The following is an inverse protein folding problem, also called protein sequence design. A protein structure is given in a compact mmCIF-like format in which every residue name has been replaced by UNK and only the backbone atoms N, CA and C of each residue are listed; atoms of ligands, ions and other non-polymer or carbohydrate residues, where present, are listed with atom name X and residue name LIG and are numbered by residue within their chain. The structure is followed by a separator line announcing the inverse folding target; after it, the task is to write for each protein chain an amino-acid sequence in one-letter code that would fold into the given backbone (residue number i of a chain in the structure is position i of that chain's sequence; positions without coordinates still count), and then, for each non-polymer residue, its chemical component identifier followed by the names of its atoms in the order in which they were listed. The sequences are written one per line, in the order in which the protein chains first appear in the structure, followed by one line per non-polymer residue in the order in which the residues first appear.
data_IF_449041482251
#
_entry.id   IF_449041482251
#
_cell.length_a   1.000
_cell.length_b   1.000
_cell.length_c   1.000
_cell.angle_alpha   90.00
_cell.angle_beta   90.00
_cell.angle_gamma   90.00
#
_symmetry.space_group_name_H-M   'P 1'
#
loop_
_entity.id
_entity.type
_entity.pdbx_description
1 polymer ?
#
# COMPACT_ATOMS: atom_id res chain seq x y z
N UNK A 1 -3.83 -37.42 34.79
CA UNK A 1 -3.87 -38.46 33.64
C UNK A 1 -2.23 -38.68 33.68
N UNK A 2 -1.63 -39.08 35.17
CA UNK A 2 -0.71 -39.54 34.87
C UNK A 2 -0.48 -40.63 35.29
N UNK A 3 -1.28 -41.53 35.78
CA UNK A 3 -1.28 -43.36 35.62
C UNK A 3 -2.15 -44.00 34.44
N UNK A 4 -3.01 -43.46 33.46
CA UNK A 4 -3.18 -44.28 32.31
C UNK A 4 -3.61 -42.97 31.45
N UNK A 5 -2.76 -42.92 30.25
CA UNK A 5 -3.09 -42.13 29.27
C UNK A 5 -4.09 -42.89 28.06
N UNK A 6 -4.70 -43.97 28.16
CA UNK A 6 -5.21 -44.63 27.31
C UNK A 6 -6.71 -44.20 28.04
N UNK A 7 -7.17 -43.84 29.08
CA UNK A 7 -7.93 -43.60 29.64
C UNK A 7 -8.82 -41.87 29.39
N UNK A 8 -7.70 -41.17 29.37
CA UNK A 8 -8.33 -39.92 29.01
C UNK A 8 -9.20 -39.66 27.55
N UNK A 9 -10.39 -39.86 27.74
CA UNK A 9 -11.78 -39.25 26.85
C UNK A 9 -11.85 -37.98 26.51
N UNK A 10 -12.11 -37.35 25.52
CA UNK A 10 -12.55 -36.15 25.33
C UNK A 10 -13.99 -36.35 24.48
N UNK A 11 -14.62 -36.79 24.85
CA UNK A 11 -16.35 -37.08 24.62
C UNK A 11 -16.90 -35.71 23.98
N UNK A 12 -16.86 -34.52 25.11
CA UNK A 12 -17.34 -33.35 24.73
C UNK A 12 -16.94 -32.19 23.92
N UNK A 13 -15.61 -32.81 23.57
CA UNK A 13 -14.56 -32.54 22.18
C UNK A 13 -13.89 -31.02 22.30
N UNK A 14 -13.80 -30.95 24.08
CA UNK A 14 -13.05 -29.43 24.31
C UNK A 14 -12.01 -29.13 24.43
N UNK A 15 -11.12 -30.70 24.07
CA UNK A 15 -9.43 -30.82 23.77
C UNK A 15 -8.66 -30.54 25.70
N UNK A 16 -10.18 -31.58 26.04
CA UNK A 16 -9.41 -31.44 27.86
C UNK A 16 -10.02 -33.02 27.53
N UNK A 17 -9.40 -33.53 29.06
CA UNK A 17 -9.33 -35.23 29.34
C UNK A 17 -11.00 -34.73 30.51
N UNK A 18 -12.02 -35.19 29.81
CA UNK A 18 -13.17 -35.16 30.97
C UNK A 18 -13.27 -35.88 32.51
N UNK A 19 -11.87 -36.53 32.66
CA UNK A 19 -11.59 -37.55 33.45
C UNK A 19 -10.89 -36.18 35.08
N UNK A 20 -9.98 -35.62 34.25
CA UNK A 20 -8.83 -34.91 34.97
C UNK A 20 -8.58 -33.27 34.53
N UNK A 21 -9.57 -32.79 33.06
CA UNK A 21 -9.14 -31.39 32.84
C UNK A 21 -7.94 -31.25 32.07
N UNK A 22 -7.50 -32.14 32.08
CA UNK A 22 -5.59 -31.93 31.30
C UNK A 22 -6.16 -31.47 30.09
N UNK A 23 -5.19 -30.72 29.21
CA UNK A 23 -5.10 -30.44 27.94
C UNK A 23 -4.94 -31.65 27.18
N UNK A 24 -5.42 -32.65 26.01
CA UNK A 24 -4.73 -33.31 25.29
C UNK A 24 -4.71 -33.04 24.30
N UNK A 25 -5.20 -32.43 23.40
CA UNK A 25 -4.95 -31.70 22.11
C UNK A 25 -4.59 -29.89 21.84
N UNK A 26 -4.11 -29.75 20.99
CA UNK A 26 -4.79 -28.20 20.27
C UNK A 26 -5.46 -27.95 19.90
N UNK A 27 -6.05 -26.67 19.37
CA UNK A 27 -7.08 -26.49 18.58
C UNK A 27 -6.62 -26.52 16.98
N UNK A 28 -7.54 -27.45 16.03
CA UNK A 28 -6.98 -27.74 15.18
C UNK A 28 -8.00 -27.26 13.87
N UNK A 29 -7.38 -26.75 12.60
CA UNK A 29 -8.13 -26.54 11.70
C UNK A 29 -8.81 -25.52 11.44
N UNK A 30 -9.84 -24.51 10.75
CA UNK A 30 -10.20 -23.57 10.25
C UNK A 30 -9.00 -22.48 9.74
N UNK A 31 -9.45 -21.44 9.49
CA UNK A 31 -8.31 -20.05 8.86
C UNK A 31 -9.24 -19.24 9.44
N UNK A 32 -7.50 -18.08 10.18
CA UNK A 32 -8.28 -16.96 10.65
C UNK A 32 -8.28 -15.72 9.36
N UNK A 33 -9.20 -14.91 9.72
CA UNK A 33 -8.92 -13.69 8.50
C UNK A 33 -8.71 -12.45 9.39
N UNK A 34 -8.61 -11.47 8.33
CA UNK A 34 -8.25 -9.90 8.59
C UNK A 34 -9.40 -9.77 9.95
N UNK A 35 -10.31 -10.55 10.14
CA UNK A 35 -11.82 -9.75 11.12
C UNK A 35 -11.47 -11.18 12.49
N UNK A 36 -11.56 -12.06 11.58
CA UNK A 36 -11.82 -13.40 12.67
C UNK A 36 -10.89 -14.37 12.68
N UNK A 37 -10.83 -14.72 14.19
CA UNK A 37 -9.34 -15.95 14.26
C UNK A 37 -10.13 -17.03 13.54
N UNK A 38 -8.82 -18.13 13.71
CA UNK A 38 -9.62 -19.36 13.61
C UNK A 38 -10.84 -20.08 14.32
N UNK A 39 -11.39 -20.86 13.63
CA UNK A 39 -12.35 -21.83 14.49
C UNK A 39 -12.12 -23.13 14.63
N UNK A 40 -11.87 -23.75 15.44
CA UNK A 40 -11.57 -25.29 15.89
C UNK A 40 -12.37 -26.30 15.33
N UNK A 41 -12.03 -26.78 14.07
CA UNK A 41 -13.17 -28.00 13.28
C UNK A 41 -13.66 -28.94 14.11
N UNK A 42 -13.06 -29.45 15.53
CA UNK A 42 -13.64 -30.16 16.43
C UNK A 42 -14.58 -29.65 17.32
N UNK A 43 -14.26 -28.55 18.37
CA UNK A 43 -14.95 -27.72 19.23
C UNK A 43 -16.12 -26.38 19.01
N UNK A 44 -15.41 -25.63 17.46
CA UNK A 44 -16.13 -24.53 17.54
C UNK A 44 -15.03 -23.34 17.99
N UNK A 45 -14.42 -23.72 19.03
CA UNK A 45 -13.87 -22.94 20.01
C UNK A 45 -13.04 -21.59 18.60
N UNK A 46 -13.15 -20.56 18.86
CA UNK A 46 -11.83 -19.47 18.48
C UNK A 46 -10.36 -19.52 19.14
N UNK A 47 -9.20 -19.97 18.31
CA UNK A 47 -8.28 -20.27 18.75
C UNK A 47 -6.79 -18.77 17.88
N UNK A 48 -6.18 -18.84 18.52
CA UNK A 48 -4.51 -18.26 17.85
C UNK A 48 -5.26 -16.75 17.56
N UNK A 49 -4.30 -16.17 16.77
CA UNK A 49 -4.75 -14.71 16.28
C UNK A 49 -5.60 -14.60 15.01
N UNK A 50 -5.72 -13.68 14.55
CA UNK A 50 -6.46 -12.86 13.32
C UNK A 50 -5.08 -13.14 12.18
N UNK A 51 -5.34 -13.62 10.83
CA UNK A 51 -4.46 -13.82 10.43
C UNK A 51 -4.86 -11.58 9.08
N UNK A 52 -3.96 -10.73 9.98
CA UNK A 52 -4.32 -9.20 9.41
C UNK A 52 -4.05 -9.67 7.71
N UNK A 53 -3.64 -10.64 7.18
CA UNK A 53 -3.41 -11.04 5.45
C UNK A 53 -4.14 -11.57 4.56
N UNK A 54 -5.28 -11.84 5.75
CA UNK A 54 -5.93 -13.16 5.05
C UNK A 54 -7.50 -12.22 4.73
N UNK A 55 -7.54 -11.39 3.35
CA UNK A 55 -8.93 -10.94 3.03
C UNK A 55 -10.41 -11.73 2.48
N UNK A 56 -11.13 -12.00 3.59
CA UNK A 56 -12.08 -12.81 2.67
C UNK A 56 -13.08 -12.21 1.67
N UNK A 57 -13.49 -10.67 2.13
CA UNK A 57 -14.41 -9.69 1.68
C UNK A 57 -14.12 -8.55 0.99
N UNK A 58 -12.95 -8.80 -0.20
CA UNK A 58 -12.94 -7.71 -0.84
C UNK A 58 -13.62 -7.36 -2.15
N UNK A 59 -14.09 -6.13 -1.76
CA UNK A 59 -14.92 -5.80 -2.99
C UNK A 59 -14.20 -4.58 -4.14
N UNK A 60 -14.33 -4.95 -4.86
CA UNK A 60 -13.65 -4.06 -6.14
C UNK A 60 -14.61 -2.70 -6.78
N UNK A 61 -13.93 -1.86 -6.80
CA UNK A 61 -14.14 -0.91 -7.23
C UNK A 61 -13.92 0.18 -8.17
N UNK A 62 -14.03 0.03 -10.01
CA UNK A 62 -13.17 0.09 -10.71
C UNK A 62 -13.12 1.30 -10.80
N UNK A 63 -12.12 2.26 -11.80
CA UNK A 63 -11.76 3.56 -11.81
C UNK A 63 -12.70 4.31 -12.49
N UNK A 64 -13.01 5.85 -11.96
CA UNK A 64 -14.22 6.55 -12.16
C UNK A 64 -13.79 7.64 -12.64
N UNK A 65 -13.73 8.20 -13.87
CA UNK A 65 -13.11 9.48 -14.15
C UNK A 65 -13.95 10.59 -13.43
N UNK A 66 -13.30 11.39 -13.07
CA UNK A 66 -13.85 12.90 -12.30
C UNK A 66 -14.34 13.82 -13.96
N UNK A 67 -15.59 14.62 -13.31
CA UNK A 67 -16.15 15.46 -13.83
C UNK A 67 -16.01 16.51 -13.37
N UNK A 68 -16.65 17.93 -14.51
CA UNK A 68 -16.66 19.10 -13.49
C UNK A 68 -17.40 19.11 -12.92
N UNK A 69 -18.48 18.61 -12.16
CA UNK A 69 -19.29 19.02 -11.12
C UNK A 69 -19.35 17.44 -10.90
N UNK A 70 -18.57 15.92 -10.97
CA UNK A 70 -18.67 15.05 -9.82
C UNK A 70 -17.57 14.40 -9.82
N UNK A 71 -17.02 14.27 -8.42
CA UNK A 71 -15.91 13.86 -7.98
C UNK A 71 -15.45 12.31 -8.93
N UNK A 72 -14.13 11.80 -9.39
CA UNK A 72 -14.15 10.14 -9.72
C UNK A 72 -13.04 9.77 -8.93
N UNK A 73 -13.09 8.47 -8.61
CA UNK A 73 -12.13 8.11 -7.97
C UNK A 73 -11.12 6.92 -8.67
N UNK A 74 -10.23 6.56 -8.60
CA UNK A 74 -9.36 5.71 -8.62
C UNK A 74 -9.68 4.11 -8.55
N UNK A 75 -9.01 3.06 -9.19
CA UNK A 75 -9.65 1.83 -8.97
C UNK A 75 -8.92 0.89 -7.48
N UNK A 76 -9.77 0.54 -7.02
CA UNK A 76 -9.27 0.14 -5.85
C UNK A 76 -10.02 -0.49 -4.92
N UNK A 77 -9.81 -1.79 -3.92
CA UNK A 77 -10.27 -2.62 -3.18
C UNK A 77 -10.56 -2.26 -2.19
N UNK A 78 -12.15 -2.71 -1.63
CA UNK A 78 -12.41 -2.51 -0.32
C UNK A 78 -12.52 -3.96 0.49
N UNK A 79 -12.38 -3.67 1.91
CA UNK A 79 -12.57 -4.90 2.58
C UNK A 79 -13.47 -4.52 3.47
N UNK A 80 -14.33 -5.48 3.67
CA UNK A 80 -15.27 -5.29 4.44
C UNK A 80 -15.31 -5.69 5.93
N UNK A 81 -14.46 -6.72 5.96
CA UNK A 81 -13.64 -6.98 7.48
C UNK A 81 -13.34 -6.58 8.42
N UNK A 82 -11.80 -5.77 7.63
CA UNK A 82 -10.99 -4.99 8.28
C UNK A 82 -11.19 -3.69 7.88
N UNK A 83 -12.09 -2.86 7.02
CA UNK A 83 -12.74 -1.78 6.69
C UNK A 83 -11.64 -0.90 6.30
N UNK A 84 -10.33 -1.82 5.10
CA UNK A 84 -9.17 -1.21 4.54
C UNK A 84 -9.61 -0.64 3.10
N UNK A 85 -8.68 0.01 2.62
CA UNK A 85 -8.30 0.55 1.07
C UNK A 85 -7.02 -0.52 0.65
N UNK A 86 -7.43 -0.61 -0.79
CA UNK A 86 -5.99 -1.39 -0.97
C UNK A 86 -5.80 -1.11 -2.60
N UNK A 87 -4.64 -0.96 -3.11
CA UNK A 87 -4.60 -0.48 -4.66
C UNK A 87 -5.04 -1.14 -5.50
N UNK A 88 -4.45 -3.25 -5.23
CA UNK A 88 -4.52 -4.40 -5.91
C UNK A 88 -5.29 -5.51 -4.71
N UNK A 89 -5.99 -6.10 -6.42
CA UNK A 89 -6.59 -7.73 -5.95
C UNK A 89 -6.13 -8.29 -4.80
N UNK A 90 -4.99 -8.56 -4.34
CA UNK A 90 -4.15 -8.93 -3.58
C UNK A 90 -4.08 -8.25 -1.75
N UNK A 91 -4.84 -7.11 -2.03
CA UNK A 91 -4.80 -6.43 -0.36
C UNK A 91 -3.55 -6.58 0.11
N UNK A 92 -2.46 -6.46 -0.53
CA UNK A 92 -1.05 -5.81 0.00
C UNK A 92 -0.85 -4.36 -0.10
N UNK A 93 -1.23 -3.61 -1.08
CA UNK A 93 -0.86 -1.97 -1.00
C UNK A 93 -2.85 -1.29 -0.27
N UNK A 94 -2.01 -1.22 1.40
CA UNK A 94 -3.32 -0.17 1.97
C UNK A 94 -3.05 1.05 1.32
N UNK A 95 -4.41 1.70 1.46
CA UNK A 95 -4.62 2.98 1.07
C UNK A 95 -5.37 3.94 1.95
N UNK A 96 -5.49 4.68 1.96
CA UNK A 96 -6.33 5.76 3.15
C UNK A 96 -7.44 5.99 1.86
N UNK A 97 -8.67 5.75 2.57
CA UNK A 97 -10.25 6.06 1.91
C UNK A 97 -10.27 7.53 1.12
N UNK A 98 -9.04 8.87 1.65
CA UNK A 98 -9.06 9.96 1.12
C UNK A 98 -8.55 9.58 -0.71
N UNK A 99 -7.33 8.97 -0.47
CA UNK A 99 -6.55 8.41 -1.85
C UNK A 99 -7.18 7.82 -3.09
N UNK A 100 -8.27 7.61 -2.61
CA UNK A 100 -9.82 6.58 -3.35
C UNK A 100 -9.83 7.83 -4.46
N UNK A 101 -10.21 8.88 -3.80
CA UNK A 101 -10.66 9.82 -4.52
C UNK A 101 -10.17 10.80 -5.58
N UNK A 102 -10.61 11.17 -7.20
CA UNK A 102 -9.89 11.99 -8.08
C UNK A 102 -11.14 13.12 -7.76
N UNK A 103 -10.53 14.66 -7.86
CA UNK A 103 -11.18 15.46 -7.40
C UNK A 103 -11.62 16.22 -8.57
N UNK A 104 -12.68 17.06 -9.12
CA UNK A 104 -13.55 17.62 -9.73
C UNK A 104 -12.48 17.87 -10.65
N UNK A 105 -12.58 17.90 -11.89
CA UNK A 105 -12.10 18.90 -13.04
C UNK A 105 -12.25 20.17 -12.62
N UNK A 106 -11.43 20.93 -12.85
CA UNK A 106 -11.41 22.58 -12.70
C UNK A 106 -12.45 22.88 -13.91
N UNK A 107 -13.19 23.77 -13.22
CA UNK A 107 -14.39 24.23 -14.02
C UNK A 107 -13.83 25.05 -14.76
N UNK A 108 -13.07 25.18 -16.14
CA UNK A 108 -12.48 26.26 -17.03
C UNK A 108 -13.91 26.87 -17.62
N UNK A 109 -14.04 28.44 -16.66
CA UNK A 109 -14.43 29.75 -17.00
C UNK A 109 -14.01 30.01 -18.79
N UNK A 110 -14.05 29.20 -19.62
CA UNK A 110 -13.38 29.68 -20.91
C UNK A 110 -14.47 31.45 -21.02
N UNK A 111 -13.16 32.41 -20.97
CA UNK A 111 -13.20 33.38 -21.47
C UNK A 111 -13.29 33.40 -23.22
N UNK A 112 -14.48 33.79 -23.64
CA UNK A 112 -14.11 33.74 -25.61
C UNK A 112 -13.24 34.75 -25.63
N UNK A 113 -11.51 34.74 -26.29
CA UNK A 113 -10.63 35.65 -26.70
C UNK A 113 -9.47 35.41 -25.59
N UNK A 114 -8.59 34.71 -26.15
CA UNK A 114 -7.35 34.91 -26.35
C UNK A 114 -6.62 33.64 -26.68
N UNK A 115 -6.12 33.15 -27.89
CA UNK A 115 -5.13 32.15 -28.46
C UNK A 115 -3.58 31.91 -27.60
N UNK A 116 -3.87 31.65 -26.92
CA UNK A 116 -2.92 30.86 -26.02
C UNK A 116 -2.84 29.35 -26.21
N UNK A 117 -1.86 28.96 -26.80
CA UNK A 117 -1.69 27.72 -26.96
C UNK A 117 -1.43 27.38 -25.38
N UNK A 118 -1.43 25.72 -25.14
CA UNK A 118 -1.02 25.03 -23.96
C UNK A 118 0.10 25.27 -23.54
N UNK A 119 0.16 26.43 -22.17
CA UNK A 119 1.12 26.54 -21.42
C UNK A 119 1.65 24.79 -20.65
N UNK A 120 2.34 23.98 -21.18
CA UNK A 120 2.93 23.22 -20.60
C UNK A 120 3.23 23.86 -19.31
N UNK A 121 3.27 23.73 -17.76
CA UNK A 121 3.96 24.24 -16.91
C UNK A 121 4.75 22.97 -16.59
N UNK A 122 6.13 23.19 -17.28
CA UNK A 122 7.55 22.67 -16.95
C UNK A 122 8.11 23.96 -16.39
N UNK A 123 8.01 23.68 -14.66
CA UNK A 123 8.32 24.51 -13.80
C UNK A 123 9.51 24.14 -13.22
N UNK A 124 10.29 23.30 -14.75
CA UNK A 124 11.96 23.28 -14.79
C UNK A 124 12.76 24.49 -14.69
N UNK A 125 13.34 24.91 -13.78
CA UNK A 125 14.00 26.21 -13.89
C UNK A 125 14.98 25.69 -14.60
N UNK A 126 15.17 25.63 -15.97
CA UNK A 126 15.87 25.59 -16.95
C UNK A 126 17.06 26.51 -17.38
N UNK A 127 16.72 27.36 -17.17
CA UNK A 127 17.49 28.56 -17.03
C UNK A 127 18.49 28.62 -15.86
N UNK A 128 18.44 27.88 -14.85
CA UNK A 128 19.14 27.79 -13.45
C UNK A 128 20.30 26.19 -13.91
N UNK A 129 19.62 25.69 -14.58
CA UNK A 129 20.40 24.53 -15.08
C UNK A 129 21.62 24.75 -16.02
N UNK A 130 21.27 25.89 -17.24
CA UNK A 130 22.01 26.39 -18.17
C UNK A 130 23.04 27.05 -17.26
N UNK A 131 22.57 27.89 -16.59
CA UNK A 131 23.36 28.38 -15.59
C UNK A 131 24.35 27.70 -15.04
N UNK A 132 23.97 26.76 -14.56
CA UNK A 132 25.28 25.68 -14.12
C UNK A 132 26.35 25.01 -14.87
N UNK A 133 25.64 24.59 -16.27
CA UNK A 133 26.33 24.55 -17.38
C UNK A 133 27.70 25.66 -17.45
N UNK A 134 27.30 26.73 -17.85
CA UNK A 134 28.13 27.40 -17.97
C UNK A 134 29.07 27.69 -17.22
N UNK A 135 28.82 27.80 -15.52
CA UNK A 135 30.14 27.72 -14.66
C UNK A 135 30.89 26.73 -14.51
N UNK A 136 30.33 25.36 -14.98
CA UNK A 136 31.16 24.25 -14.84
C UNK A 136 32.13 24.39 -16.24
N UNK A 137 31.40 24.62 -17.39
CA UNK A 137 32.47 24.33 -17.96
C UNK A 137 33.92 26.06 -18.81
N UNK A 138 33.42 26.73 -17.92
CA UNK A 138 34.27 28.05 -17.68
C UNK A 138 35.20 27.56 -17.05
N UNK A 139 35.06 26.70 -15.79
CA UNK A 139 36.38 26.48 -14.97
C UNK A 139 37.57 25.30 -15.50
N UNK A 140 36.98 24.48 -16.77
CA UNK A 140 38.11 23.52 -17.80
C UNK A 140 38.59 24.58 -18.43
N UNK A 141 38.15 25.76 -19.39
CA UNK A 141 38.42 26.43 -20.25
C UNK A 141 39.71 27.04 -19.29
N UNK A 142 39.45 27.86 -18.15
CA UNK A 142 40.50 28.72 -17.61
C UNK A 142 41.66 28.09 -16.94
N UNK A 143 41.71 26.42 -16.47
CA UNK A 143 42.61 26.25 -16.26
C UNK A 143 43.60 25.01 -17.43
N UNK A 144 43.19 25.21 -18.72
CA UNK A 144 44.08 24.67 -19.47
C UNK A 144 45.05 25.53 -20.24
N UNK A 145 44.08 27.27 -20.06
CA UNK A 145 45.10 28.24 -20.57
C UNK A 145 46.29 28.91 -19.60
N UNK A 146 46.26 28.61 -18.17
CA UNK A 146 46.92 28.80 -17.15
C UNK A 146 48.05 27.58 -17.22
N UNK A 147 47.64 26.77 -17.66
CA UNK A 147 48.67 25.21 -17.67
C UNK A 147 49.79 25.80 -18.78
N UNK A 148 49.13 26.59 -19.85
CA UNK A 148 49.93 26.04 -21.46
C UNK A 148 51.13 27.72 -20.69
N UNK A 149 50.74 28.59 -20.11
CA UNK A 149 51.23 30.03 -20.16
C UNK A 149 52.11 29.52 -19.19
N UNK A 150 52.34 28.38 -17.90
CA UNK A 150 53.50 28.37 -17.01
C UNK A 150 54.48 27.35 -17.63
N UNK A 151 54.33 26.96 -19.25
CA UNK A 151 55.39 26.27 -19.59
C UNK A 151 56.10 26.29 -21.02
N UNK A 152 55.69 27.79 -21.54
CA UNK A 152 56.47 28.32 -22.16
C UNK A 152 57.22 29.61 -22.04
N UNK A 153 57.43 29.87 -20.12
CA UNK A 153 58.39 29.99 -19.43
C UNK A 153 59.49 29.77 -18.33
N UNK A 154 59.84 28.65 -18.99
CA UNK A 154 61.14 28.16 -18.10
C UNK A 154 62.12 27.91 -19.93
#
# INVERSE_FOLDING_TARGET
CDYIISECADDNKDHKCDYCGKKLTDHTGGKATCKDKAKCEVCGAEYGEIDAKNHTDLKHFPAKAATKTTEGNIEYWYCSGCKKYYKDATATQEIKQADTVTAKLPGGTVKPGADKSPQTGDNSNLLLWIALLFISGGAAIGTTVVSRKKKYNR
#
